data_IF_713520831886
#
_entry.id   IF_713520831886
#
_cell.length_a   1.000
_cell.length_b   1.000
_cell.length_c   1.000
_cell.angle_alpha   90.00
_cell.angle_beta   90.00
_cell.angle_gamma   90.00
#
_symmetry.space_group_name_H-M   'P 1'
#
loop_
_entity.id
_entity.type
_entity.pdbx_description
1 polymer ?
#
# COMPACT_ATOMS: atom_id res chain seq x y z
N UNK A 1 6.47 -11.60 14.07
CA UNK A 1 6.62 -10.50 12.41
C UNK A 1 7.46 -11.92 12.04
N UNK A 2 6.88 -11.48 10.33
CA UNK A 2 7.02 -12.65 9.62
C UNK A 2 7.97 -11.51 8.47
N UNK A 3 9.08 -12.25 8.43
CA UNK A 3 10.09 -11.43 7.25
C UNK A 3 10.50 -12.44 6.09
N UNK A 4 10.54 -11.85 4.91
CA UNK A 4 10.65 -12.75 3.30
C UNK A 4 11.09 -11.59 2.59
N UNK A 5 11.92 -12.23 1.61
CA UNK A 5 13.12 -11.54 0.53
C UNK A 5 11.80 -10.32 0.02
N UNK A 6 12.29 -9.55 -0.34
CA UNK A 6 11.72 -8.67 -1.87
C UNK A 6 11.79 -9.28 -2.99
N UNK A 7 10.64 -8.73 -3.62
CA UNK A 7 10.37 -9.12 -4.97
C UNK A 7 11.72 -8.85 -6.21
N UNK A 8 11.81 -9.43 -6.86
CA UNK A 8 12.58 -8.77 -8.04
C UNK A 8 12.02 -7.42 -8.98
N UNK A 9 10.65 -7.46 -8.84
CA UNK A 9 9.85 -6.33 -9.20
C UNK A 9 9.85 -5.08 -8.18
N UNK A 10 9.81 -5.67 -7.02
CA UNK A 10 9.77 -4.58 -5.89
C UNK A 10 11.37 -3.80 -5.81
N UNK A 11 12.45 -4.63 -6.04
CA UNK A 11 13.72 -4.21 -6.81
C UNK A 11 13.82 -3.49 -7.35
N UNK A 12 13.18 -3.96 -8.56
CA UNK A 12 13.91 -2.83 -9.71
C UNK A 12 13.13 -1.68 -9.67
N UNK A 13 11.48 -1.40 -9.06
CA UNK A 13 10.93 -0.59 -8.88
C UNK A 13 11.77 0.69 -8.34
N UNK A 14 12.66 0.21 -6.90
CA UNK A 14 13.78 0.73 -6.01
C UNK A 14 15.12 1.04 -6.14
N UNK A 15 15.21 0.82 -7.71
CA UNK A 15 16.77 0.67 -7.89
C UNK A 15 16.85 2.33 -7.81
N UNK A 16 16.15 3.07 -7.72
CA UNK A 16 16.60 4.33 -7.16
C UNK A 16 16.08 5.09 -6.09
N UNK A 17 15.64 4.05 -5.12
CA UNK A 17 15.69 4.34 -4.29
C UNK A 17 16.97 4.37 -3.09
N UNK A 18 16.93 5.85 -2.35
CA UNK A 18 18.14 5.63 -1.28
C UNK A 18 17.79 4.48 0.29
N UNK A 19 18.69 3.43 -0.44
CA UNK A 19 18.43 1.97 0.81
C UNK A 19 20.02 2.79 0.94
N UNK A 20 19.82 2.26 2.12
CA UNK A 20 21.48 2.41 3.29
C UNK A 20 22.31 1.13 2.68
N UNK A 21 21.39 -0.20 2.16
CA UNK A 21 21.91 -1.23 1.32
C UNK A 21 20.90 -1.90 0.99
N UNK A 22 21.54 -1.60 -1.21
CA UNK A 22 20.38 -2.48 -1.56
C UNK A 22 20.30 -3.90 -2.15
N UNK A 23 21.83 -4.60 -0.96
CA UNK A 23 21.81 -5.90 -1.17
C UNK A 23 20.76 -6.97 -0.52
N UNK A 24 20.23 -6.55 0.57
CA UNK A 24 19.28 -7.40 1.14
C UNK A 24 17.82 -6.49 1.73
N UNK A 25 17.23 -6.12 1.01
CA UNK A 25 16.10 -5.67 1.12
C UNK A 25 14.80 -6.81 1.20
N UNK A 26 14.36 -6.46 2.41
CA UNK A 26 13.55 -7.59 3.09
C UNK A 26 11.55 -7.26 2.79
N UNK A 27 11.11 -7.92 2.59
CA UNK A 27 9.32 -7.32 3.51
C UNK A 27 9.38 -8.07 4.59
N UNK A 28 8.33 -6.77 5.25
CA UNK A 28 8.20 -7.25 6.72
C UNK A 28 6.91 -6.96 6.43
N UNK A 29 6.07 -7.94 7.66
CA UNK A 29 4.15 -8.04 7.99
C UNK A 29 4.57 -7.78 9.59
N UNK A 30 4.24 -7.06 10.67
CA UNK A 30 4.30 -6.87 12.08
C UNK A 30 2.89 -7.05 12.85
N UNK A 31 2.95 -6.91 14.41
CA UNK A 31 1.60 -7.23 14.70
C UNK A 31 0.63 -5.32 14.90
N UNK A 32 1.36 -4.68 14.32
CA UNK A 32 1.19 -3.37 14.38
C UNK A 32 0.46 -2.92 12.90
N UNK A 33 0.52 -3.14 11.96
CA UNK A 33 0.32 -3.43 10.82
C UNK A 33 -1.08 -4.26 10.82
N UNK A 34 -1.15 -5.22 10.91
CA UNK A 34 -2.29 -6.47 11.12
C UNK A 34 -3.91 -5.85 12.11
N UNK A 35 -3.26 -5.03 13.55
CA UNK A 35 -3.83 -4.24 13.81
C UNK A 35 -4.50 -3.28 13.08
N UNK A 36 -3.36 -2.61 12.91
CA UNK A 36 -3.85 -1.26 11.61
C UNK A 36 -5.12 -1.39 11.00
N UNK A 37 -4.69 -2.75 10.11
CA UNK A 37 -5.93 -3.33 8.85
C UNK A 37 -6.96 -3.42 9.14
N UNK A 38 -7.00 -4.53 10.31
CA UNK A 38 -8.31 -4.81 10.52
C UNK A 38 -8.96 -4.06 12.00
N UNK A 39 -8.17 -3.27 12.58
CA UNK A 39 -8.94 -2.05 13.30
C UNK A 39 -9.58 -0.83 12.09
N UNK A 40 -9.45 -0.26 10.53
CA UNK A 40 -9.57 0.31 9.82
C UNK A 40 -10.31 -0.23 8.95
N UNK A 41 -10.18 -1.36 8.79
CA UNK A 41 -10.70 -2.05 7.02
C UNK A 41 -10.54 -4.04 6.93
N UNK A 42 -10.92 -4.15 8.81
CA UNK A 42 -11.49 -5.24 9.38
C UNK A 42 -13.29 -5.36 9.04
N UNK A 43 -13.50 -6.54 9.35
CA UNK A 43 -14.64 -6.70 8.67
C UNK A 43 -15.58 -6.10 10.20
N UNK A 44 -15.15 -5.92 11.24
CA UNK A 44 -16.05 -5.32 12.37
C UNK A 44 -15.60 -3.65 12.46
N UNK A 45 -14.63 -2.82 11.65
CA UNK A 45 -14.48 -1.57 11.22
C UNK A 45 -15.46 -0.79 11.06
N UNK A 46 -15.20 0.65 11.73
CA UNK A 46 -16.57 1.56 11.13
C UNK A 46 -16.27 1.78 9.43
N UNK A 47 -15.24 1.37 9.02
CA UNK A 47 -14.81 2.12 7.65
C UNK A 47 -16.05 0.65 6.60
N UNK A 48 -15.82 -0.33 7.41
CA UNK A 48 -16.74 -1.38 6.58
C UNK A 48 -18.32 -1.06 6.82
N UNK A 49 -18.73 -0.71 7.97
CA UNK A 49 -20.06 -0.28 8.48
C UNK A 49 -20.60 0.95 7.61
N UNK A 50 -19.42 1.29 7.17
CA UNK A 50 -19.79 3.02 6.22
C UNK A 50 -19.31 2.41 4.58
N UNK A 51 -19.54 1.72 4.22
CA UNK A 51 -19.36 0.54 2.39
C UNK A 51 -18.18 0.52 2.24
N UNK A 52 -17.35 0.55 2.89
CA UNK A 52 -15.99 -0.03 2.56
C UNK A 52 -15.77 -1.57 2.67
N UNK A 53 -15.11 -2.71 1.46
CA UNK A 53 -14.86 -3.81 1.34
C UNK A 53 -14.06 -4.39 2.67
N UNK A 54 -14.31 -5.45 3.37
CA UNK A 54 -13.81 -5.82 4.41
C UNK A 54 -12.29 -6.76 3.53
N UNK A 55 -11.38 -6.25 4.39
CA UNK A 55 -9.87 -6.93 4.57
C UNK A 55 -10.23 -8.29 5.47
N UNK A 56 -9.56 -9.14 5.27
CA UNK A 56 -9.48 -10.58 5.90
C UNK A 56 -8.43 -10.97 6.42
N UNK A 57 -8.34 -11.87 7.28
CA UNK A 57 -7.03 -12.36 7.95
C UNK A 57 -6.22 -13.51 6.41
N UNK A 58 -6.82 -13.80 5.35
CA UNK A 58 -6.82 -14.61 4.04
C UNK A 58 -6.16 -13.09 3.46
N UNK A 59 -6.78 -12.37 2.92
CA UNK A 59 -6.61 -11.11 2.70
C UNK A 59 -4.61 -10.88 2.89
N UNK A 60 -5.22 -10.34 4.00
CA UNK A 60 -3.43 -10.02 5.21
C UNK A 60 -2.59 -11.18 4.78
N UNK A 61 -2.66 -12.76 4.85
CA UNK A 61 -1.67 -14.01 5.11
C UNK A 61 -1.42 -13.79 2.89
N UNK A 62 -2.22 -13.20 2.39
CA UNK A 62 -2.04 -13.21 0.74
C UNK A 62 -1.33 -12.05 0.33
N UNK A 63 -1.03 -10.81 1.03
CA UNK A 63 -0.58 -9.31 1.06
C UNK A 63 0.83 -9.69 -0.40
N UNK A 64 1.12 -10.68 0.01
CA UNK A 64 2.46 -11.17 -1.04
C UNK A 64 2.49 -11.21 -1.96
N UNK A 65 1.27 -12.11 -2.30
CA UNK A 65 0.34 -12.21 -3.78
C UNK A 65 0.50 -11.31 -4.61
N UNK A 66 -0.29 -10.26 -3.55
CA UNK A 66 -1.30 -9.25 -4.30
C UNK A 66 0.02 -8.17 -5.01
N UNK A 67 0.99 -8.15 -4.22
CA UNK A 67 2.56 -7.22 -4.44
C UNK A 67 2.84 -7.60 -5.27
N UNK A 68 3.07 -8.94 -5.23
CA UNK A 68 4.03 -9.81 -6.48
C UNK A 68 3.03 -10.02 -8.07
N UNK A 69 1.74 -9.66 -7.99
CA UNK A 69 1.27 -10.00 -8.89
C UNK A 69 0.34 -8.30 -9.46
N UNK A 70 0.69 -7.29 -8.69
CA UNK A 70 -0.05 -6.47 -9.09
C UNK A 70 -0.34 -6.09 -10.42
N UNK A 71 -0.96 -5.12 -10.86
CA UNK A 71 -1.40 -4.64 -11.82
C UNK A 71 -0.95 -3.26 -11.78
N UNK A 72 -0.46 -2.39 -11.27
CA UNK A 72 0.30 -1.33 -11.30
C UNK A 72 1.35 -1.32 -9.79
N UNK A 73 1.95 -0.98 -9.64
CA UNK A 73 3.08 -0.19 -8.09
C UNK A 73 3.44 0.69 -8.78
N UNK A 74 3.07 1.91 -7.74
CA UNK A 74 4.44 3.27 -7.88
C UNK A 74 5.03 3.47 -6.88
N UNK A 75 6.08 3.75 -6.94
CA UNK A 75 7.01 4.53 -6.07
C UNK A 75 6.43 5.62 -5.51
N UNK A 76 5.96 5.98 -4.05
CA UNK A 76 5.73 6.52 -3.49
C UNK A 76 6.38 7.18 -2.09
N UNK A 77 5.47 8.43 -1.24
CA UNK A 77 6.37 9.12 0.13
C UNK A 77 5.23 8.53 1.20
N UNK A 78 5.81 8.34 2.07
CA UNK A 78 4.88 7.67 3.29
C UNK A 78 4.60 9.53 4.31
N UNK A 79 3.68 9.67 5.12
CA UNK A 79 3.30 10.25 5.69
C UNK A 79 4.76 11.20 6.70
N UNK A 80 5.96 10.36 6.42
CA UNK A 80 7.28 11.03 6.89
C UNK A 80 7.98 11.65 5.91
N UNK A 81 7.97 11.14 4.67
CA UNK A 81 8.59 11.63 3.78
C UNK A 81 9.87 10.29 3.31
N UNK A 82 9.31 9.12 3.80
CA UNK A 82 10.43 8.02 3.89
C UNK A 82 9.69 7.14 2.28
N UNK A 83 10.21 6.72 1.42
CA UNK A 83 10.05 6.11 0.37
C UNK A 83 9.39 5.16 0.69
N UNK A 84 8.16 4.78 -0.03
CA UNK A 84 7.32 3.43 -0.24
C UNK A 84 7.04 3.15 -1.34
N UNK A 85 6.36 2.26 -1.48
CA UNK A 85 5.50 1.55 -2.58
C UNK A 85 4.00 1.35 -2.31
N UNK A 86 3.24 1.73 -2.90
CA UNK A 86 2.03 1.32 -3.32
C UNK A 86 1.17 0.56 -4.78
N UNK A 87 0.84 -0.52 -4.00
CA UNK A 87 0.63 -1.79 -4.93
C UNK A 87 -0.90 -1.82 -5.07
N UNK A 88 -1.54 -2.09 -6.70
CA UNK A 88 -2.84 -2.33 -6.97
C UNK A 88 -2.83 -3.25 -7.67
N UNK A 89 -3.94 -4.06 -7.15
CA UNK A 89 -4.54 -5.47 -8.00
C UNK A 89 -5.78 -5.63 -8.40
N UNK A 90 -6.16 -5.38 -9.47
CA UNK A 90 -7.51 -5.76 -10.09
C UNK A 90 -8.26 -6.83 -9.72
N UNK A 91 -8.83 -7.47 -8.58
CA UNK A 91 -9.83 -8.08 -8.28
C UNK A 91 -11.14 -8.42 -8.35
N UNK A 92 -12.12 -9.26 -9.71
CA UNK A 92 -13.31 -9.44 -9.65
C UNK A 92 -13.88 -8.41 -9.22
N UNK A 93 -13.93 -6.83 -9.56
CA UNK A 93 -14.97 -5.61 -9.65
C UNK A 93 -14.78 -5.11 -8.53
N UNK A 94 -13.21 -4.99 -8.11
CA UNK A 94 -12.92 -3.94 -7.11
C UNK A 94 -11.10 -4.26 -7.17
N UNK A 95 -10.66 -3.60 -6.31
CA UNK A 95 -9.32 -2.92 -6.39
C UNK A 95 -8.75 -3.41 -4.71
N UNK A 96 -7.26 -4.14 -4.71
CA UNK A 96 -6.86 -4.16 -3.48
C UNK A 96 -5.45 -3.24 -3.31
N UNK A 97 -5.69 -2.87 -2.47
CA UNK A 97 -4.31 -1.60 -2.50
C UNK A 97 -3.34 -2.31 -1.30
N UNK A 98 -2.30 -2.69 -1.47
CA UNK A 98 -1.09 -2.60 -0.47
C UNK A 98 -0.15 -1.62 -0.31
N UNK A 99 -0.01 -0.84 0.76
CA UNK A 99 1.21 0.35 1.03
C UNK A 99 2.21 -0.61 1.49
N UNK A 100 3.50 -0.54 1.51
CA UNK A 100 4.21 -1.09 2.20
C UNK A 100 6.13 0.51 2.12
N UNK A 101 6.19 0.38 3.13
CA UNK A 101 7.53 1.55 3.49
C UNK A 101 8.38 1.29 3.36
N UNK A 102 9.73 2.24 3.50
CA UNK A 102 11.23 1.44 3.77
C UNK A 102 11.27 1.91 5.03
N UNK A 103 11.82 1.04 5.54
CA UNK A 103 12.13 1.86 7.58
C UNK A 103 13.79 1.86 7.52
N UNK A 104 14.35 2.30 8.42
CA UNK A 104 15.77 2.30 8.91
C UNK A 104 16.91 0.74 8.56
N UNK A 105 15.76 -0.24 8.19
CA UNK A 105 16.63 -1.52 8.44
C UNK A 105 16.72 -1.90 6.97
N UNK A 106 16.13 -1.27 6.06
CA UNK A 106 16.02 -1.96 4.78
C UNK A 106 14.70 -2.86 4.44
N UNK A 107 13.80 -2.53 5.40
CA UNK A 107 12.81 -3.64 5.44
C UNK A 107 11.22 -2.85 4.88
N UNK A 108 11.51 -3.31 3.33
CA UNK A 108 9.48 -2.93 2.93
C UNK A 108 8.27 -3.49 4.03
N UNK A 109 7.99 -2.26 5.09
CA UNK A 109 6.91 -2.94 6.36
C UNK A 109 5.63 -2.57 5.47
N UNK A 110 4.89 -3.92 5.08
CA UNK A 110 3.50 -3.69 5.49
C UNK A 110 2.65 -2.19 6.05
N UNK A 111 2.40 -1.22 5.44
CA UNK A 111 1.37 0.17 6.37
C UNK A 111 -0.17 -0.27 6.52
N UNK A 112 -0.71 -0.59 5.57
CA UNK A 112 -2.30 -1.17 5.13
C UNK A 112 -2.26 -1.52 3.87
N UNK A 113 -3.94 -2.06 4.29
CA UNK A 113 -3.86 -2.84 3.04
C UNK A 113 -5.39 -2.30 2.90
N UNK A 114 -6.07 -2.09 1.75
CA UNK A 114 -7.60 -2.13 1.97
C UNK A 114 -8.10 -2.70 0.21
N UNK A 115 -9.45 -2.39 0.49
CA UNK A 115 -10.03 -2.55 -1.01
C UNK A 115 -11.27 -1.64 -1.14
N UNK A 116 -11.39 -1.40 -2.85
CA UNK A 116 -12.01 -0.55 -3.06
C UNK A 116 -12.99 -0.83 -4.79
N UNK A 117 -14.63 -0.19 -4.15
CA UNK A 117 -15.27 -0.75 -5.71
C UNK A 117 -14.29 -0.46 -6.80
N UNK A 118 -14.59 -0.91 -8.15
CA UNK A 118 -14.41 -0.50 -9.39
C UNK A 118 -13.13 -1.10 -9.80
N UNK A 119 -12.33 -0.31 -10.67
CA UNK A 119 -11.23 -0.67 -11.44
C UNK A 119 -10.01 0.29 -10.36
N UNK A 120 -9.05 -0.28 -10.50
CA UNK A 120 -7.72 0.17 -9.58
C UNK A 120 -7.37 1.78 -10.13
N UNK A 121 -7.64 1.63 -11.64
CA UNK A 121 -7.62 3.37 -12.68
C UNK A 121 -8.22 4.68 -12.11
N UNK A 122 -9.53 3.71 -11.73
CA UNK A 122 -10.36 4.65 -10.55
C UNK A 122 -10.32 5.08 -9.26
N UNK A 123 -9.59 4.17 -8.88
CA UNK A 123 -8.67 4.88 -7.09
C UNK A 123 -8.25 6.39 -7.51
N UNK A 124 -9.21 6.29 -6.27
CA UNK A 124 -8.53 8.02 -5.77
C UNK A 124 -6.94 7.87 -5.73
N UNK A 125 -6.51 6.88 -4.69
CA UNK A 125 -4.83 7.14 -4.45
C UNK A 125 -4.52 6.94 -5.65
N UNK A 126 -4.68 6.02 -6.53
CA UNK A 126 -4.06 5.35 -8.00
C UNK A 126 -3.71 6.83 -8.79
N UNK A 127 -5.13 7.29 -9.07
CA UNK A 127 -5.31 8.46 -9.39
C UNK A 127 -4.46 9.62 -9.25
N UNK A 128 -3.94 10.08 -8.06
CA UNK A 128 -3.25 11.09 -7.07
C UNK A 128 -1.77 10.65 -7.56
N UNK A 129 -1.58 9.08 -6.97
CA UNK A 129 -0.19 8.62 -7.37
C UNK A 129 0.61 8.68 -8.11
N UNK A 130 -0.46 8.19 -9.40
CA UNK A 130 -0.03 8.58 -10.68
C UNK A 130 0.47 9.73 -11.44
N UNK A 131 -0.11 10.91 -11.32
CA UNK A 131 -0.08 11.85 -11.46
C UNK A 131 0.93 12.97 -10.69
N UNK A 132 1.85 12.36 -9.35
CA UNK A 132 2.68 13.02 -8.14
C UNK A 132 3.74 11.68 -8.38
N UNK A 133 4.31 10.41 -8.66
CA UNK A 133 4.97 9.68 -8.31
C UNK A 133 5.96 9.98 -8.65
N UNK A 134 6.79 9.22 -7.98
CA UNK A 134 8.53 9.42 -8.29
C UNK A 134 9.58 9.56 -9.19
N UNK A 135 8.75 8.76 -10.36
CA UNK A 135 9.37 8.61 -11.54
C UNK A 135 8.36 9.35 -12.48
N UNK A 136 7.03 9.70 -11.96
CA UNK A 136 6.47 10.52 -12.99
C UNK A 136 7.35 12.46 -12.66
N UNK A 137 6.99 12.86 -13.66
CA UNK A 137 7.90 14.75 -14.02
C UNK A 137 7.24 15.67 -13.00
N UNK A 138 6.97 15.21 -11.94
CA UNK A 138 5.83 16.00 -11.17
C UNK A 138 6.69 17.21 -10.41
N UNK A 139 6.19 17.86 -10.37
CA UNK A 139 6.57 18.97 -9.65
C UNK A 139 6.75 19.15 -8.26
N UNK A 140 5.81 18.27 -7.56
CA UNK A 140 5.66 17.69 -6.16
C UNK A 140 4.80 16.27 -5.88
N UNK A 141 5.66 15.64 -4.84
CA UNK A 141 5.04 14.04 -5.02
C UNK A 141 4.33 14.05 -3.98
N UNK A 142 3.29 13.13 -4.18
CA UNK A 142 2.36 13.35 -2.99
C UNK A 142 2.66 11.68 -2.18
N UNK A 143 1.71 12.48 -0.89
CA UNK A 143 2.03 11.33 0.46
C UNK A 143 0.85 10.22 0.44
N UNK A 144 1.78 8.84 1.28
CA UNK A 144 0.36 8.10 1.99
C UNK A 144 -0.11 8.90 2.88
N UNK A 145 -1.47 9.65 2.69
CA UNK A 145 -2.19 9.80 3.88
C UNK A 145 -2.60 8.82 4.14
N UNK A 146 -2.44 8.49 5.93
CA UNK A 146 -3.38 7.36 6.11
C UNK A 146 -4.90 7.58 6.10
N UNK A 147 -5.03 7.17 4.87
CA UNK A 147 -6.71 7.17 4.30
C UNK A 147 -7.78 7.03 5.11
N UNK A 148 -8.28 7.89 5.72
CA UNK A 148 -9.38 7.19 6.33
C UNK A 148 -10.87 7.40 5.54
N UNK A 149 -11.40 6.43 4.93
CA UNK A 149 -12.00 6.40 3.78
C UNK A 149 -13.56 6.87 4.63
N UNK A 150 -13.76 7.99 5.45
CA UNK A 150 -14.73 9.03 5.66
C UNK A 150 -14.85 10.02 4.89
N UNK A 151 -15.70 9.54 4.11
CA UNK A 151 -16.44 10.64 3.04
C UNK A 151 -17.24 11.68 4.14
N UNK A 152 -16.62 13.12 4.63
CA UNK A 152 -17.06 14.32 5.26
C UNK A 152 -18.10 13.84 4.76
N UNK A 153 -19.46 13.29 4.94
CA UNK A 153 -21.02 14.25 4.92
C UNK A 153 -20.92 15.03 5.21
N UNK A 154 -20.83 16.35 4.35
CA UNK A 154 -21.62 17.58 5.05
C UNK A 154 -23.01 17.03 5.12
N UNK A 155 -23.67 17.23 6.24
CA UNK A 155 -24.73 17.49 6.35
C UNK A 155 -25.07 18.10 7.23
#
# INVERSE_FOLDING_TARGET
>A
MIIEKASNKELELLADANFKHSENIRASLDHDAITHILKRHGVNSVNVRNGEIPITYEDIANYRYIVNNADAILRTLDKYDQEAITAFKQVNGYAVVVEQAINKKNELVLKTMFKNNGSYKNNEVYKEFSSTSLDADAKVCHRLSSYSGAKKNNT
#
